data_IF_691029523632
#
_entry.id   IF_691029523632
#
_cell.length_a   1.000
_cell.length_b   1.000
_cell.length_c   1.000
_cell.angle_alpha   90.00
_cell.angle_beta   90.00
_cell.angle_gamma   90.00
#
_symmetry.space_group_name_H-M   'P 1'
#
loop_
_entity.id
_entity.type
_entity.pdbx_description
1 polymer ?
#
# COMPACT_ATOMS: atom_id res chain seq x y z
N UNK A 1 -11.54 -27.45 -4.27
CA UNK A 1 -10.81 -25.90 -4.48
C UNK A 1 -10.76 -25.73 -2.55
N UNK A 2 -11.39 -25.66 -1.96
CA UNK A 2 -11.38 -25.52 -0.71
C UNK A 2 -10.41 -25.87 0.34
N UNK A 3 -9.79 -27.12 0.26
CA UNK A 3 -8.72 -27.64 0.62
C UNK A 3 -7.46 -27.44 0.08
N UNK A 4 -7.19 -26.96 -1.11
CA UNK A 4 -6.18 -26.16 -1.77
C UNK A 4 -5.76 -24.69 -1.50
N UNK A 5 -6.66 -23.85 -0.99
CA UNK A 5 -6.98 -22.24 -0.28
C UNK A 5 -6.26 -22.10 1.04
N UNK A 6 -7.47 -23.60 1.79
CA UNK A 6 -6.69 -23.76 3.24
C UNK A 6 -5.36 -24.19 3.16
N UNK A 7 -4.75 -25.23 2.78
CA UNK A 7 -3.08 -25.19 2.60
C UNK A 7 -2.08 -24.57 1.94
N UNK A 8 -2.53 -23.21 1.17
CA UNK A 8 -1.79 -22.46 0.36
C UNK A 8 -1.95 -21.09 1.53
N UNK A 9 -2.61 -21.14 2.76
CA UNK A 9 -3.27 -20.06 3.75
C UNK A 9 -1.98 -20.99 4.89
N UNK A 10 -1.90 -21.92 5.23
CA UNK A 10 -1.15 -22.33 6.39
C UNK A 10 0.15 -21.99 5.72
N UNK A 11 0.38 -22.51 4.48
CA UNK A 11 2.18 -22.31 3.95
C UNK A 11 2.64 -20.67 4.11
N UNK A 12 1.84 -19.84 3.51
CA UNK A 12 1.87 -18.21 3.37
C UNK A 12 2.07 -18.13 5.01
N UNK A 13 1.69 -18.53 6.17
CA UNK A 13 1.37 -18.30 7.21
C UNK A 13 3.00 -18.52 8.15
N UNK A 14 3.48 -19.98 7.76
CA UNK A 14 4.74 -20.98 7.61
C UNK A 14 5.72 -20.00 7.10
N UNK A 15 5.96 -19.51 6.02
CA UNK A 15 6.78 -18.69 5.05
C UNK A 15 6.89 -17.55 6.01
N UNK A 16 5.26 -16.96 6.73
CA UNK A 16 5.81 -15.28 7.32
C UNK A 16 6.86 -15.40 8.31
N UNK A 17 6.24 -16.32 9.07
CA UNK A 17 6.43 -16.67 10.66
C UNK A 17 8.11 -17.32 10.79
N UNK A 18 8.86 -17.68 9.96
CA UNK A 18 10.11 -18.07 9.85
C UNK A 18 11.00 -16.86 8.71
N UNK A 19 10.49 -15.64 8.47
CA UNK A 19 10.92 -14.98 7.97
C UNK A 19 10.84 -13.97 9.39
N UNK A 20 9.76 -13.68 10.32
CA UNK A 20 10.18 -13.07 11.40
C UNK A 20 11.29 -13.36 12.41
N UNK A 21 11.19 -14.75 12.70
CA UNK A 21 12.22 -15.21 13.39
C UNK A 21 13.70 -15.13 12.87
N UNK A 22 14.19 -15.30 11.22
CA UNK A 22 15.44 -14.42 10.91
C UNK A 22 15.39 -13.15 10.90
N UNK A 23 14.62 -12.17 11.05
CA UNK A 23 14.62 -10.34 11.46
C UNK A 23 14.86 -10.82 13.16
N UNK A 24 14.73 -11.46 13.85
CA UNK A 24 14.56 -11.41 14.87
C UNK A 24 15.68 -11.73 15.86
N UNK A 25 16.80 -12.80 14.50
CA UNK A 25 17.96 -12.87 14.78
C UNK A 25 19.06 -11.55 14.75
N UNK A 26 18.80 -10.61 13.87
CA UNK A 26 19.53 -9.34 14.06
C UNK A 26 18.99 -8.03 14.67
N UNK A 27 18.93 -8.47 16.12
CA UNK A 27 18.07 -7.61 16.79
C UNK A 27 18.51 -6.34 16.77
N UNK A 28 19.96 -5.79 16.71
CA UNK A 28 19.96 -4.80 16.20
C UNK A 28 19.70 -3.69 14.87
N UNK A 29 19.93 -4.75 13.80
CA UNK A 29 18.92 -4.69 13.16
C UNK A 29 17.68 -3.82 12.96
N UNK A 30 16.59 -4.77 13.46
CA UNK A 30 16.01 -4.62 14.11
C UNK A 30 15.19 -3.27 14.74
N UNK A 31 16.09 -2.84 15.83
CA UNK A 31 15.81 -1.49 16.79
C UNK A 31 15.76 -0.14 15.97
N UNK A 32 17.30 -0.47 14.92
CA UNK A 32 17.88 0.33 14.16
C UNK A 32 16.42 0.88 13.14
N UNK A 33 15.85 0.20 12.35
CA UNK A 33 14.63 0.03 11.81
C UNK A 33 13.40 0.75 12.41
N UNK A 34 12.92 0.19 13.48
CA UNK A 34 12.14 0.65 14.11
C UNK A 34 12.11 2.05 13.89
N UNK A 35 13.61 2.46 14.77
CA UNK A 35 14.00 3.86 14.75
C UNK A 35 13.51 5.03 13.90
N UNK A 36 14.88 4.52 12.79
CA UNK A 36 14.59 5.02 11.72
C UNK A 36 12.97 5.78 10.70
N UNK A 37 12.58 4.49 10.90
CA UNK A 37 11.08 4.34 10.10
C UNK A 37 9.92 5.61 11.32
N UNK A 38 10.05 5.46 12.65
CA UNK A 38 9.40 6.11 13.66
C UNK A 38 10.25 7.71 12.96
N UNK A 39 11.36 7.85 13.35
CA UNK A 39 12.12 9.46 12.89
C UNK A 39 11.36 9.93 11.65
N UNK A 40 11.49 9.16 10.54
CA UNK A 40 10.63 9.61 9.13
C UNK A 40 9.48 10.00 9.06
N UNK A 41 8.59 9.17 9.84
CA UNK A 41 6.93 9.78 10.11
C UNK A 41 6.90 10.93 11.04
N UNK A 42 7.67 10.94 11.88
CA UNK A 42 7.68 12.00 13.02
C UNK A 42 8.16 13.58 11.85
N UNK A 43 8.90 12.96 10.93
CA UNK A 43 9.33 14.54 10.54
C UNK A 43 8.44 14.50 9.08
N UNK A 44 7.74 13.31 8.32
CA UNK A 44 6.29 13.71 7.40
C UNK A 44 5.56 14.51 8.13
N UNK A 45 5.05 13.91 9.65
CA UNK A 45 3.91 14.76 10.66
C UNK A 45 4.67 16.23 10.80
N UNK A 46 5.93 16.25 11.36
CA UNK A 46 6.23 17.88 11.23
C UNK A 46 5.74 18.66 10.41
N UNK A 47 6.41 18.32 8.83
CA UNK A 47 6.08 19.17 7.58
C UNK A 47 4.61 19.43 7.90
N UNK A 48 3.74 18.84 7.82
CA UNK A 48 2.32 18.80 8.20
C UNK A 48 1.65 20.27 8.95
N UNK A 49 2.29 19.34 10.34
CA UNK A 49 2.21 20.49 11.28
C UNK A 49 2.75 22.07 10.87
N UNK A 50 3.74 22.17 10.50
CA UNK A 50 4.46 23.36 9.87
C UNK A 50 3.90 24.17 8.52
N UNK A 51 2.87 23.11 8.03
CA UNK A 51 2.02 23.63 6.85
C UNK A 51 0.55 24.26 7.82
N UNK A 52 0.01 23.70 8.79
CA UNK A 52 -0.78 24.44 9.37
C UNK A 52 -1.00 25.40 10.24
N UNK A 53 0.15 25.52 10.76
CA UNK A 53 0.48 26.62 11.66
C UNK A 53 0.49 28.00 10.56
N UNK A 54 0.85 27.58 9.48
CA UNK A 54 0.56 28.88 9.18
C UNK A 54 -0.65 29.04 7.92
N UNK A 55 -1.55 27.98 7.52
CA UNK A 55 -2.39 27.95 6.69
C UNK A 55 -3.35 27.17 7.91
N UNK A 56 -4.49 27.77 8.15
CA UNK A 56 -5.92 27.28 8.69
C UNK A 56 -6.29 26.24 8.03
N UNK A 57 -6.41 26.02 6.76
CA UNK A 57 -7.12 25.00 6.19
C UNK A 57 -6.60 25.34 4.50
N UNK A 58 -6.24 24.03 3.82
CA UNK A 58 -5.84 23.76 2.61
C UNK A 58 -7.06 23.50 1.81
N UNK A 59 -7.69 23.66 0.58
CA UNK A 59 -8.46 23.12 0.02
C UNK A 59 -10.23 23.12 0.61
N UNK A 60 -9.92 23.66 2.09
CA UNK A 60 -11.38 23.31 2.78
C UNK A 60 -10.99 22.55 4.12
N UNK A 61 -9.73 21.73 3.87
CA UNK A 61 -9.47 20.48 5.03
C UNK A 61 -8.44 21.42 6.41
N UNK A 62 -9.03 20.72 7.51
CA UNK A 62 -8.59 21.18 8.50
C UNK A 62 -7.31 19.87 8.93
N UNK A 63 -6.09 20.39 9.52
CA UNK A 63 -5.21 19.29 9.73
C UNK A 63 -5.70 18.10 10.68
N UNK A 64 -6.48 18.12 11.28
CA UNK A 64 -6.78 16.49 11.65
C UNK A 64 -7.44 15.69 10.29
N UNK A 65 -8.69 16.47 9.52
CA UNK A 65 -8.87 15.74 8.30
C UNK A 65 -8.02 15.35 7.19
N UNK A 66 -6.62 16.05 7.06
CA UNK A 66 -5.38 15.99 6.54
C UNK A 66 -4.44 14.64 7.40
N UNK A 67 -4.73 14.77 8.86
CA UNK A 67 -4.07 13.83 9.26
C UNK A 67 -4.97 12.33 9.15
N UNK A 68 -6.46 12.33 8.94
CA UNK A 68 -6.65 10.89 8.53
C UNK A 68 -6.49 10.51 7.21
N UNK A 69 -6.50 11.34 6.26
CA UNK A 69 -5.80 11.30 5.07
C UNK A 69 -4.61 10.04 5.06
N UNK A 70 -3.30 11.49 5.80
CA UNK A 70 -2.16 10.54 5.61
C UNK A 70 -2.32 9.18 6.27
N UNK A 71 -3.11 9.03 7.51
CA UNK A 71 -3.23 7.66 7.68
C UNK A 71 -3.77 6.36 7.17
N UNK A 72 -4.60 6.85 6.48
CA UNK A 72 -4.66 5.88 5.27
C UNK A 72 -3.65 5.72 4.16
N UNK A 73 -3.39 6.64 3.93
CA UNK A 73 -1.43 6.28 2.82
C UNK A 73 -0.77 5.61 3.77
N UNK A 74 -0.59 5.82 5.20
CA UNK A 74 0.82 4.78 5.99
C UNK A 74 0.54 3.88 6.05
N UNK A 75 -1.16 3.42 6.74
CA UNK A 75 -1.68 2.42 6.91
C UNK A 75 -1.33 1.27 5.90
N UNK A 76 -1.88 1.79 4.84
CA UNK A 76 -1.75 0.75 3.64
C UNK A 76 -0.62 0.80 3.09
N UNK A 77 0.71 1.46 3.03
CA UNK A 77 2.04 1.49 3.03
C UNK A 77 2.53 0.15 4.07
N UNK A 78 1.89 0.66 5.40
CA UNK A 78 2.51 -0.28 6.32
C UNK A 78 2.38 -2.01 5.92
N UNK A 79 0.83 -2.55 5.71
CA UNK A 79 0.51 -3.24 5.43
C UNK A 79 1.25 -4.42 4.33
N UNK A 80 1.38 -3.52 2.94
CA UNK A 80 2.15 -3.95 2.27
C UNK A 80 3.38 -4.21 2.40
N UNK A 81 3.93 -3.56 3.16
CA UNK A 81 5.74 -3.97 3.52
C UNK A 81 5.55 -4.43 4.72
N UNK A 82 4.45 -5.07 6.17
CA UNK A 82 4.22 -6.51 5.94
C UNK A 82 4.27 -7.72 5.80
N UNK A 83 2.97 -7.45 5.03
CA UNK A 83 2.23 -9.21 4.52
C UNK A 83 2.87 -9.39 2.92
N UNK A 84 3.42 -8.23 2.45
CA UNK A 84 3.71 -7.99 0.91
C UNK A 84 5.01 -7.96 0.08
N UNK A 85 5.89 -7.48 1.06
CA UNK A 85 7.34 -6.74 0.90
C UNK A 85 8.04 -7.54 -0.18
N UNK A 86 7.90 -9.20 -0.28
CA UNK A 86 8.14 -9.90 -1.91
C UNK A 86 7.71 -9.00 -2.71
N UNK A 87 6.78 -8.18 -3.20
CA UNK A 87 6.47 -7.70 -4.83
C UNK A 87 7.44 -6.33 -4.49
N UNK A 88 8.21 -5.74 -3.77
CA UNK A 88 9.28 -5.03 -4.25
C UNK A 88 10.44 -5.67 -4.41
N UNK A 89 10.24 -6.77 -4.37
CA UNK A 89 11.76 -7.55 -4.39
C UNK A 89 11.59 -8.01 -6.20
N UNK A 90 10.59 -7.90 -6.54
CA UNK A 90 10.43 -8.98 -8.31
C UNK A 90 11.60 -8.65 -8.81
N UNK A 91 11.97 -7.09 -9.07
CA UNK A 91 13.15 -6.76 -9.82
C UNK A 91 14.36 -7.18 -9.78
N UNK A 92 14.70 -7.58 -8.40
CA UNK A 92 15.92 -8.01 -7.64
C UNK A 92 16.07 -9.31 -8.25
N UNK A 93 15.10 -10.61 -7.86
CA UNK A 93 14.69 -11.87 -7.75
C UNK A 93 14.92 -11.69 -9.54
N UNK A 94 14.54 -11.63 -10.35
CA UNK A 94 14.50 -11.60 -11.47
C UNK A 94 16.05 -11.25 -12.01
N UNK A 95 16.46 -10.22 -12.08
CA UNK A 95 18.06 -9.84 -12.17
C UNK A 95 19.22 -10.94 -11.40
N UNK A 96 18.81 -11.91 -10.33
CA UNK A 96 19.35 -12.59 -9.69
C UNK A 96 19.01 -13.94 -10.38
N UNK A 97 17.91 -14.11 -11.51
CA UNK A 97 17.68 -15.39 -12.06
C UNK A 97 16.79 -16.86 -10.64
N UNK A 98 16.30 -16.04 -9.73
CA UNK A 98 15.94 -16.83 -8.34
C UNK A 98 14.07 -16.87 -9.16
N UNK A 99 13.85 -16.26 -10.01
CA UNK A 99 12.48 -16.86 -10.45
C UNK A 99 12.15 -18.93 -10.41
N UNK A 100 13.49 -18.61 -11.06
CA UNK A 100 13.94 -20.46 -12.07
C UNK A 100 13.64 -21.27 -10.61
N UNK A 101 14.06 -20.85 -9.19
CA UNK A 101 13.85 -21.92 -8.09
C UNK A 101 11.84 -21.62 -7.70
N UNK A 102 11.74 -20.47 -8.28
CA UNK A 102 10.66 -20.55 -7.79
C UNK A 102 9.46 -21.31 -8.68
N UNK A 103 9.62 -21.31 -10.11
CA UNK A 103 9.23 -22.26 -11.09
C UNK A 103 9.01 -23.60 -10.79
N UNK A 104 9.79 -24.26 -10.33
CA UNK A 104 10.27 -25.70 -9.92
C UNK A 104 9.64 -26.51 -8.32
N UNK A 105 9.27 -25.28 -7.47
CA UNK A 105 8.64 -25.43 -6.09
C UNK A 105 7.44 -25.78 -6.77
N UNK A 106 6.26 -27.22 -6.23
CA UNK A 106 5.48 -27.15 -6.23
C UNK A 106 4.33 -26.14 -5.38
N UNK A 107 4.29 -24.78 -5.63
CA UNK A 107 3.75 -23.92 -4.88
C UNK A 107 3.31 -22.41 -6.07
N UNK A 108 2.49 -21.56 -5.97
CA UNK A 108 1.64 -20.91 -6.93
C UNK A 108 3.24 -19.62 -6.94
N UNK A 109 3.73 -19.41 -8.28
CA UNK A 109 4.69 -18.05 -8.53
C UNK A 109 4.52 -17.29 -7.51
N UNK A 110 3.11 -16.50 -7.69
CA UNK A 110 2.65 -15.47 -7.26
C UNK A 110 2.66 -15.53 -5.50
N UNK A 111 2.12 -16.54 -5.20
CA UNK A 111 2.31 -16.59 -3.63
C UNK A 111 3.74 -16.56 -2.72
N UNK A 112 4.32 -17.27 -3.48
CA UNK A 112 6.32 -17.52 -3.54
C UNK A 112 6.67 -15.95 -3.22
N UNK A 113 6.18 -15.41 -4.61
CA UNK A 113 6.96 -13.82 -4.66
C UNK A 113 6.51 -13.06 -4.00
N UNK A 114 5.09 -13.17 -3.03
CA UNK A 114 4.72 -12.04 -2.37
C UNK A 114 5.29 -12.94 -0.85
N UNK A 115 5.46 -13.51 -0.41
CA UNK A 115 6.10 -14.15 0.82
C UNK A 115 7.22 -14.24 0.65
N UNK A 116 8.06 -13.86 0.20
CA UNK A 116 9.49 -13.95 0.04
C UNK A 116 10.28 -13.24 1.18
N UNK A 117 9.67 -12.36 1.12
CA UNK A 117 10.43 -11.43 2.49
C UNK A 117 9.13 -10.23 3.13
N UNK A 118 9.45 -9.71 3.89
CA UNK A 118 8.57 -9.17 5.45
C UNK A 118 9.82 -8.18 5.84
N UNK A 119 9.18 -6.75 6.09
CA UNK A 119 10.02 -5.88 6.85
C UNK A 119 8.70 -5.40 8.32
N UNK A 120 9.61 -5.68 9.35
CA UNK A 120 8.90 -4.81 10.25
C UNK A 120 8.59 -3.61 10.67
N UNK A 121 9.32 -2.54 9.90
CA UNK A 121 8.62 -1.34 9.48
C UNK A 121 7.14 -0.77 9.06
N UNK A 122 6.87 -1.94 8.28
CA UNK A 122 5.04 -2.14 8.30
C UNK A 122 4.45 -1.89 9.23
N UNK A 123 4.64 -3.13 10.23
CA UNK A 123 4.14 -2.80 11.28
C UNK A 123 4.28 -1.52 12.41
N UNK A 124 5.51 -0.79 12.36
CA UNK A 124 5.26 0.11 13.38
C UNK A 124 4.61 1.88 12.50
N UNK A 125 4.80 1.79 10.90
CA UNK A 125 4.17 2.54 10.32
C UNK A 125 2.11 2.00 10.61
N UNK A 126 1.82 1.16 10.75
CA UNK A 126 0.58 0.31 11.02
C UNK A 126 -0.12 0.81 12.36
N UNK A 127 0.86 1.16 13.28
CA UNK A 127 0.51 1.14 14.43
C UNK A 127 0.80 2.94 14.62
N UNK A 128 1.61 4.05 14.01
CA UNK A 128 1.13 5.11 13.97
C UNK A 128 0.53 5.67 13.34
N UNK A 129 -0.27 5.36 12.25
CA UNK A 129 -1.58 4.81 11.26
C UNK A 129 -2.89 5.15 12.51
N UNK A 130 -2.28 3.63 13.46
CA UNK A 130 -3.88 3.46 14.06
C UNK A 130 -3.64 5.25 15.21
N UNK A 131 -2.80 5.69 16.29
CA UNK A 131 -2.86 6.84 16.69
C UNK A 131 -3.23 7.76 16.09
N UNK A 132 -2.87 7.94 14.39
CA UNK A 132 -2.95 8.96 13.73
C UNK A 132 -4.54 8.80 13.70
N UNK A 133 -4.93 8.02 13.44
CA UNK A 133 -6.96 7.96 13.20
C UNK A 133 -7.54 7.95 14.35
N UNK A 134 -7.12 7.62 15.67
CA UNK A 134 -7.43 8.15 16.81
C UNK A 134 -7.61 9.42 17.19
N UNK A 135 -6.51 10.06 17.08
CA UNK A 135 -6.38 11.74 17.28
C UNK A 135 -7.46 12.55 16.10
N UNK A 136 -6.89 12.06 14.93
CA UNK A 136 -7.63 12.49 13.71
C UNK A 136 -9.30 12.59 14.14
N UNK A 137 -9.87 11.30 14.46
CA UNK A 137 -11.44 10.72 14.48
C UNK A 137 -11.78 11.49 15.94
N UNK A 138 -10.86 11.67 17.05
CA UNK A 138 -11.39 12.23 18.43
C UNK A 138 -11.56 14.46 17.95
N UNK A 139 -10.83 14.83 17.26
CA UNK A 139 -10.52 16.13 16.73
C UNK A 139 -11.60 16.61 15.46
N UNK A 140 -11.95 15.76 14.61
CA UNK A 140 -13.15 15.96 13.76
C UNK A 140 -14.78 15.54 13.96
N UNK A 141 -15.58 16.30 14.08
CA UNK A 141 -17.20 16.59 14.31
C UNK A 141 -17.48 15.54 13.18
N UNK A 142 -17.54 14.11 13.64
CA UNK A 142 -18.34 13.24 12.65
C UNK A 142 -19.14 12.49 13.33
N UNK A 143 -20.60 12.46 12.41
CA UNK A 143 -21.85 11.90 12.79
C UNK A 143 -20.94 10.29 12.78
N UNK A 144 -21.19 9.46 14.05
CA UNK A 144 -20.76 8.19 13.93
C UNK A 144 -22.12 6.88 13.78
N UNK A 145 -22.07 6.76 12.75
CA UNK A 145 -23.29 5.49 12.54
C UNK A 145 -23.20 4.21 12.38
N UNK A 146 -23.45 3.28 12.60
CA UNK A 146 -23.45 2.25 12.33
C UNK A 146 -22.88 1.74 11.25
N UNK A 147 -23.19 2.08 10.11
CA UNK A 147 -22.65 2.01 8.56
C UNK A 147 -21.42 2.89 8.45
N UNK A 148 -20.98 3.92 8.77
CA UNK A 148 -19.67 4.82 9.08
C UNK A 148 -18.54 3.72 9.98
N UNK A 149 -19.24 3.11 10.89
CA UNK A 149 -18.29 2.56 11.67
C UNK A 149 -17.42 0.91 10.89
N UNK A 150 -18.71 0.64 10.08
CA UNK A 150 -18.06 -0.50 9.27
C UNK A 150 -17.58 -0.26 7.76
N UNK A 151 -17.99 0.66 7.60
CA UNK A 151 -17.28 1.31 6.37
C UNK A 151 -15.69 1.62 6.47
N UNK A 152 -15.40 2.11 7.75
CA UNK A 152 -14.00 2.70 7.33
C UNK A 152 -12.63 1.37 8.08
N UNK A 153 -13.42 0.05 8.47
CA UNK A 153 -12.49 -1.29 8.24
C UNK A 153 -12.53 -2.06 7.03
N UNK A 154 -13.50 -1.78 6.08
CA UNK A 154 -13.47 -1.99 4.73
C UNK A 154 -12.91 -1.60 3.83
N UNK A 155 -13.07 -0.25 3.48
CA UNK A 155 -12.23 0.90 2.59
C UNK A 155 -10.51 0.83 3.52
N UNK A 156 -10.50 0.55 4.37
CA UNK A 156 -9.02 0.80 5.00
C UNK A 156 -8.48 -0.62 4.39
N UNK A 157 -9.01 -1.81 4.47
CA UNK A 157 -8.42 -3.32 3.64
C UNK A 157 -8.54 -3.21 2.04
N UNK A 158 -9.38 -2.22 1.67
CA UNK A 158 -9.62 -2.15 0.18
C UNK A 158 -8.42 -1.27 0.03
N UNK A 159 -8.36 -0.27 0.57
CA UNK A 159 -7.20 0.73 0.56
C UNK A 159 -5.72 -0.01 0.16
N UNK A 160 -5.43 -1.40 1.39
CA UNK A 160 -4.19 -1.34 1.16
C UNK A 160 -4.29 -2.59 -0.10
N UNK A 161 -5.41 -3.67 -0.23
CA UNK A 161 -5.37 -3.75 -1.72
C UNK A 161 -4.77 -3.27 -2.54
N UNK A 162 -5.94 -2.10 -2.59
CA UNK A 162 -5.42 -1.60 -4.46
C UNK A 162 -3.82 -0.86 -4.08
N UNK A 163 -3.09 -0.89 -2.79
CA UNK A 163 -1.65 -0.16 -2.93
C UNK A 163 -1.05 -1.49 -3.34
N UNK A 164 -1.09 -2.33 -2.97
CA UNK A 164 -0.41 -3.66 -2.80
C UNK A 164 -0.72 -3.80 -4.50
N UNK A 165 -1.66 -3.99 -5.28
CA UNK A 165 -2.08 -3.86 -7.02
C UNK A 165 -0.95 -2.62 -7.51
N UNK A 166 -0.83 -1.97 -7.30
CA UNK A 166 -0.21 -0.84 -7.86
C UNK A 166 1.27 -1.34 -7.81
N UNK A 167 2.00 -1.68 -6.62
CA UNK A 167 3.25 -1.91 -6.27
C UNK A 167 3.29 -3.11 -7.15
N UNK A 168 2.54 -3.94 -6.97
CA UNK A 168 2.55 -5.27 -7.56
C UNK A 168 2.95 -5.41 -9.51
N UNK A 169 1.96 -4.46 -9.87
CA UNK A 169 1.57 -4.56 -11.08
C UNK A 169 3.01 -3.25 -11.97
N UNK A 170 3.72 -2.36 -11.06
CA UNK A 170 4.71 -1.73 -11.29
C UNK A 170 6.36 -2.27 -11.37
N UNK A 171 6.08 -3.41 -9.91
CA UNK A 171 7.15 -4.22 -9.91
C UNK A 171 7.76 -5.52 -11.06
N UNK A 172 6.41 -5.69 -11.23
CA UNK A 172 5.73 -6.54 -12.52
C UNK A 172 6.24 -6.68 -14.34
N UNK A 173 6.52 -4.91 -14.00
CA UNK A 173 6.68 -4.60 -15.27
C UNK A 173 7.73 -4.66 -15.73
N UNK A 174 8.81 -4.74 -15.01
CA UNK A 174 10.33 -5.52 -15.12
C UNK A 174 10.34 -7.10 -16.00
N UNK A 175 9.06 -8.17 -16.20
CA UNK A 175 9.29 -8.55 -16.95
C UNK A 175 9.76 -8.47 -18.22
N UNK A 176 8.91 -6.89 -18.96
CA UNK A 176 9.61 -6.56 -20.36
C UNK A 176 10.02 -5.81 -20.53
N UNK A 177 10.62 -4.98 -19.15
CA UNK A 177 11.80 -3.36 -19.27
C UNK A 177 12.96 -4.08 -19.58
N UNK A 178 13.54 -5.57 -18.89
CA UNK A 178 14.46 -6.13 -19.25
C UNK A 178 15.64 -5.24 -19.21
N UNK A 179 15.99 -5.22 -17.35
CA UNK A 179 17.02 -4.05 -16.96
C UNK A 179 16.88 -4.41 -15.88
N UNK A 180 18.33 -4.17 -14.93
CA UNK A 180 18.44 -3.89 -13.78
C UNK A 180 17.66 -2.80 -12.84
N UNK A 181 17.14 -1.88 -13.26
CA UNK A 181 17.05 -0.84 -12.90
C UNK A 181 14.98 -0.86 -13.03
N UNK A 182 14.56 -1.32 -13.31
CA UNK A 182 12.89 -1.04 -13.21
C UNK A 182 12.61 -0.45 -12.00
N UNK A 183 12.67 0.78 -11.94
CA UNK A 183 12.27 1.92 -10.57
C UNK A 183 10.79 2.43 -10.95
N UNK A 184 9.82 1.53 -11.59
CA UNK A 184 8.59 2.19 -11.56
C UNK A 184 7.93 1.88 -10.03
N UNK A 185 7.80 1.06 -9.54
CA UNK A 185 7.34 1.21 -8.03
C UNK A 185 8.14 2.18 -7.06
N UNK A 186 8.72 2.39 -7.26
CA UNK A 186 9.27 3.49 -6.79
C UNK A 186 9.05 5.07 -7.20
N UNK A 187 8.70 5.33 -7.99
CA UNK A 187 7.60 6.32 -9.07
C UNK A 187 6.43 6.19 -8.66
N UNK A 188 5.80 5.10 -8.41
CA UNK A 188 4.40 5.07 -8.03
C UNK A 188 4.44 5.57 -6.69
N UNK A 189 5.61 5.11 -6.05
CA UNK A 189 5.18 5.80 -4.82
C UNK A 189 5.56 6.87 -4.45
N UNK A 190 6.44 7.97 -5.12
CA UNK A 190 6.96 9.26 -5.07
C UNK A 190 5.53 9.89 -5.80
N UNK A 191 4.87 9.51 -6.73
CA UNK A 191 3.66 10.17 -6.87
C UNK A 191 2.69 9.95 -5.73
N UNK A 192 2.52 9.11 -5.44
CA UNK A 192 1.82 8.78 -3.82
C UNK A 192 1.56 9.56 -2.59
N UNK A 193 3.35 10.19 -2.55
CA UNK A 193 3.67 11.59 -1.73
C UNK A 193 2.42 12.47 -1.85
N UNK A 194 2.23 12.80 -3.16
CA UNK A 194 1.21 14.04 -3.35
C UNK A 194 -0.47 13.91 -3.09
N UNK A 195 -0.44 12.74 -2.61
CA UNK A 195 -1.81 11.84 -2.16
C UNK A 195 -2.04 12.44 -0.83
N UNK A 196 -1.21 12.54 0.21
CA UNK A 196 -0.82 13.66 1.07
C UNK A 196 -1.97 14.55 1.55
N UNK A 197 -2.15 15.10 0.51
CA UNK A 197 -3.26 16.71 0.18
C UNK A 197 -4.36 16.30 -0.41
N UNK A 198 -5.11 16.59 -0.29
CA UNK A 198 -6.73 16.25 -0.99
C UNK A 198 -6.67 16.74 -2.38
N UNK A 199 -7.57 16.34 -2.87
CA UNK A 199 -7.21 16.70 -4.57
C UNK A 199 -7.90 17.76 -4.88
N UNK A 200 -8.95 18.88 -4.06
CA UNK A 200 -9.48 19.71 -4.43
C UNK A 200 -8.48 20.85 -4.81
N UNK A 201 -7.26 20.58 -4.64
CA UNK A 201 -5.86 21.95 -4.21
C UNK A 201 -5.26 21.49 -5.82
N UNK A 202 -5.31 19.84 -6.30
CA UNK A 202 -4.72 19.69 -7.89
C UNK A 202 -5.31 20.86 -8.86
N UNK A 203 -4.92 21.35 -10.07
CA UNK A 203 -5.83 20.92 -11.32
C UNK A 203 -6.76 20.01 -11.65
N UNK A 204 -7.32 19.95 -12.68
CA UNK A 204 -8.35 19.04 -12.82
C UNK A 204 -7.43 18.18 -13.94
N UNK A 205 -7.02 17.96 -13.97
CA UNK A 205 -5.61 17.29 -15.28
C UNK A 205 -5.05 16.38 -14.33
N UNK A 206 -4.25 16.72 -13.03
CA UNK A 206 -3.57 15.96 -11.78
C UNK A 206 -5.02 15.37 -11.11
N UNK A 207 -6.22 15.98 -10.68
CA UNK A 207 -6.96 15.05 -10.19
C UNK A 207 -7.45 13.92 -10.93
N UNK A 208 -7.68 13.86 -12.12
CA UNK A 208 -8.18 12.92 -12.87
C UNK A 208 -6.85 11.69 -12.53
N UNK A 209 -5.79 12.19 -12.80
CA UNK A 209 -4.70 11.32 -13.08
C UNK A 209 -4.66 10.43 -11.30
N UNK A 210 -4.35 11.01 -10.51
CA UNK A 210 -4.77 10.52 -9.30
C UNK A 210 -5.98 9.48 -8.85
N UNK A 211 -7.33 10.16 -9.74
CA UNK A 211 -8.32 9.30 -9.51
C UNK A 211 -7.93 8.29 -9.98
N UNK A 212 -7.75 8.08 -11.55
CA UNK A 212 -7.86 7.36 -12.41
C UNK A 212 -7.05 5.78 -13.41
N UNK A 213 -5.92 7.52 -12.91
CA UNK A 213 -4.44 6.07 -13.93
C UNK A 213 -3.92 5.59 -12.90
N UNK A 214 -3.53 6.24 -11.66
CA UNK A 214 -2.89 6.01 -10.18
C UNK A 214 -3.97 5.46 -9.25
N UNK A 215 -5.17 5.38 -9.62
CA UNK A 215 -6.01 5.24 -8.16
C UNK A 215 -5.73 5.65 -6.92
N UNK A 216 -4.78 6.90 -6.33
CA UNK A 216 -4.76 6.88 -5.01
C UNK A 216 -5.90 7.35 -4.07
N UNK A 217 -6.50 8.36 -4.94
CA UNK A 217 -7.73 9.01 -4.27
C UNK A 217 -8.27 7.79 -3.93
N UNK A 218 -8.34 6.36 -4.76
CA UNK A 218 -9.47 5.40 -3.59
C UNK A 218 -8.45 4.65 -2.73
N UNK A 219 -7.46 5.40 -2.05
CA UNK A 219 -6.74 4.69 -1.26
C UNK A 219 -7.05 6.00 0.58
N UNK A 220 -7.05 6.86 -0.44
CA UNK A 220 -6.92 7.96 0.94
C UNK A 220 -8.23 8.97 0.89
N UNK A 221 -8.52 9.42 0.06
CA UNK A 221 -9.10 11.05 -0.46
C UNK A 221 -10.55 10.16 -0.55
N UNK A 222 -11.64 9.48 -0.96
CA UNK A 222 -12.19 9.25 -1.45
C UNK A 222 -12.70 8.53 0.21
N UNK A 223 -12.37 7.50 0.64
CA UNK A 223 -13.13 6.99 2.04
C UNK A 223 -13.01 7.94 2.76
N UNK A 224 -11.89 8.99 3.32
CA UNK A 224 -11.66 9.75 4.03
C UNK A 224 -13.15 10.87 3.89
N UNK A 225 -12.99 11.74 2.73
CA UNK A 225 -14.29 12.65 2.29
C UNK A 225 -15.77 11.86 2.29
N UNK A 226 -15.96 10.51 2.83
CA UNK A 226 -17.63 9.79 3.24
C UNK A 226 -17.51 9.49 4.29
N UNK A 227 -15.81 9.71 5.17
CA UNK A 227 -16.10 9.53 6.57
C UNK A 227 -16.30 11.07 7.49
N UNK A 228 -15.90 12.24 6.63
CA UNK A 228 -16.02 13.09 6.71
C UNK A 228 -17.40 14.10 7.18
N UNK A 229 -17.96 13.47 5.99
CA UNK A 229 -19.26 14.07 5.71
C UNK A 229 -18.99 15.23 4.26
N UNK A 230 -17.70 15.06 3.75
CA UNK A 230 -17.46 16.16 2.74
C UNK A 230 -18.40 15.75 1.45
N UNK A 231 -17.64 16.49 0.54
CA UNK A 231 -18.21 16.38 -0.87
C UNK A 231 -17.89 15.10 -1.58
N UNK A 232 -17.93 14.00 -1.52
CA UNK A 232 -17.58 12.88 -1.92
C UNK A 232 -18.92 12.55 -2.41
N UNK A 233 -18.83 12.64 -4.33
CA UNK A 233 -19.94 11.92 -4.95
C UNK A 233 -20.53 10.67 -4.34
N UNK A 234 -21.48 10.21 -3.96
CA UNK A 234 -22.02 8.84 -3.90
C UNK A 234 -21.63 7.98 -4.74
N UNK A 235 -21.14 8.01 -6.04
CA UNK A 235 -20.63 7.12 -7.11
C UNK A 235 -19.39 7.11 -7.33
N UNK A 236 -18.44 7.72 -6.35
CA UNK A 236 -17.11 8.00 -6.12
C UNK A 236 -16.69 7.00 -5.57
N UNK A 237 -17.63 6.77 -3.92
CA UNK A 237 -17.47 5.89 -2.75
C UNK A 237 -17.95 4.21 -3.48
N UNK A 238 -19.06 4.68 -4.51
CA UNK A 238 -19.47 3.31 -4.89
C UNK A 238 -18.67 2.26 -5.57
N UNK A 239 -17.59 3.24 -6.72
CA UNK A 239 -16.56 3.00 -7.07
C UNK A 239 -15.22 2.24 -6.61
N UNK A 240 -15.19 2.41 -5.88
CA UNK A 240 -14.08 1.58 -4.39
C UNK A 240 -13.61 0.49 -4.56
N UNK A 241 -14.91 -0.61 -4.58
CA UNK A 241 -14.64 -1.77 -4.79
C UNK A 241 -14.95 -2.10 -6.17
N UNK A 242 -15.33 -1.75 -6.74
CA UNK A 242 -15.07 -2.42 -8.92
C UNK A 242 -13.42 -1.76 -8.86
N UNK A 243 -13.09 -0.53 -8.59
CA UNK A 243 -11.74 -0.31 -9.09
C UNK A 243 -10.81 -1.23 -8.14
N UNK A 244 -10.98 -2.01 -7.16
CA UNK A 244 -10.28 -2.65 -6.53
C UNK A 244 -10.45 -4.25 -7.10
N UNK A 245 -11.26 -4.38 -7.60
CA UNK A 245 -12.08 -5.91 -8.18
C UNK A 245 -11.19 -5.74 -9.51
N UNK A 246 -10.86 -4.41 -10.50
CA UNK A 246 -10.13 -4.71 -11.68
C UNK A 246 -8.70 -4.45 -11.39
N UNK A 247 -7.86 -3.77 -10.29
CA UNK A 247 -6.96 -3.52 -9.89
C UNK A 247 -6.39 -5.28 -9.46
N UNK A 248 -7.23 -5.97 -9.01
CA UNK A 248 -7.00 -7.20 -8.77
C UNK A 248 -6.77 -8.29 -10.03
N UNK A 249 -7.57 -7.77 -10.37
CA UNK A 249 -7.96 -8.86 -12.13
C UNK A 249 -6.54 -8.23 -12.74
N UNK A 250 -6.26 -6.95 -13.00
CA UNK A 250 -5.18 -7.16 -13.75
C UNK A 250 -3.33 -6.88 -12.74
N UNK A 251 -3.71 -7.02 -11.76
CA UNK A 251 -2.52 -7.65 -11.20
C UNK A 251 -1.71 -9.08 -11.45
N UNK A 252 -3.77 -9.69 -11.25
CA UNK A 252 -3.46 -11.25 -11.39
C UNK A 252 -2.57 -11.34 -12.97
N UNK A 253 -3.23 -10.94 -13.83
CA UNK A 253 -3.50 -10.74 -15.52
C UNK A 253 -1.47 -10.48 -16.08
N UNK A 254 -0.77 -9.26 -15.10
CA UNK A 254 -0.03 -9.13 -15.66
C UNK A 254 1.14 -10.06 -15.01
N UNK A 255 0.84 -10.64 -13.56
CA UNK A 255 2.22 -11.35 -13.25
C UNK A 255 2.08 -13.04 -14.39
N UNK A 256 0.64 -13.25 -14.90
CA UNK A 256 1.06 -14.44 -16.00
C UNK A 256 1.13 -14.52 -16.95
N UNK A 257 0.94 -12.76 -17.44
CA UNK A 257 1.99 -12.61 -18.98
C UNK A 257 3.57 -12.33 -18.92
N UNK A 258 3.52 -11.32 -17.29
CA UNK A 258 4.97 -11.68 -17.44
C UNK A 258 5.72 -12.97 -16.99
N UNK A 259 5.17 -13.62 -16.54
CA UNK A 259 6.06 -14.93 -16.48
C UNK A 259 5.96 -15.90 -17.64
N UNK A 260 5.24 -15.90 -18.64
CA UNK A 260 4.87 -16.20 -20.29
C UNK A 260 6.43 -15.61 -21.01
N UNK A 261 7.02 -14.53 -20.45
CA UNK A 261 7.88 -13.70 -21.41
C UNK A 261 9.46 -13.82 -20.53
N UNK A 262 8.94 -14.17 -19.44
CA UNK A 262 10.38 -14.64 -18.57
C UNK A 262 11.51 -16.12 -19.31
N UNK A 263 12.48 -15.30 -19.48
CA UNK A 263 13.23 -16.00 -19.95
C UNK A 263 14.75 -15.88 -18.91
N UNK A 264 15.24 -17.36 -18.87
CA UNK A 264 16.48 -17.08 -17.69
C UNK A 264 17.50 -16.43 -17.83
N UNK A 265 18.40 -15.77 -17.50
CA UNK A 265 19.64 -15.46 -17.70
C UNK A 265 20.72 -16.29 -17.50
N UNK A 266 20.19 -17.39 -16.96
CA UNK A 266 20.99 -18.72 -16.83
C UNK A 266 22.47 -18.94 -16.38
N UNK A 267 22.36 -17.92 -14.84
CA UNK A 267 23.51 -17.77 -14.23
C UNK A 267 23.69 -18.55 -12.73
#
# INVERSE_FOLDING_TARGET
>A
MIKRWKRYFVIYWKIQLQNIKSLEQYRADFFMMLFFTTLSQVCNLSVIGIIYSNIPSVGGWNMWEILILYGYLLFSEGSVNFFFQGAWKITQMLNKAEIDRFLIRPLPVGLQLITAKIDFDGLNKMFLAGVIFVLGFSHCRINWTPARILYFPVTLVIACIIRFCMIWIASCASFWLGGIKNSLNYFVLTIGEMAKYPLTIYPAVLNTVFAYIIPYAFISYFPASYLLGKSGSFWQNLMIPAVCGIMLFAAAQVLRLGLRRYESDGN
#
